data_IF_580644182320
#
_entry.id   IF_580644182320
#
_cell.length_a   1.000
_cell.length_b   1.000
_cell.length_c   1.000
_cell.angle_alpha   90.00
_cell.angle_beta   90.00
_cell.angle_gamma   90.00
#
_symmetry.space_group_name_H-M   'P 1'
#
loop_
_entity.id
_entity.type
_entity.pdbx_description
1 polymer ?
#
# COMPACT_ATOMS: atom_id res chain seq x y z
N UNK A 1 9.60 -1.32 -2.50
CA UNK A 1 9.09 -2.74 -2.44
C UNK A 1 8.74 -3.30 -1.43
N UNK A 2 7.19 -3.61 -0.91
CA UNK A 2 6.40 -4.03 -0.03
C UNK A 2 6.80 -5.36 0.29
N UNK A 3 7.34 -6.12 1.57
CA UNK A 3 7.51 -7.67 1.63
C UNK A 3 6.01 -7.57 2.53
N UNK A 4 5.48 -8.83 2.21
CA UNK A 4 4.65 -9.84 2.99
C UNK A 4 5.28 -10.17 3.53
N UNK A 5 4.89 -9.94 5.38
CA UNK A 5 5.41 -10.46 6.67
C UNK A 5 5.78 -11.73 6.60
N UNK A 6 4.34 -12.79 6.25
CA UNK A 6 3.69 -14.01 6.56
C UNK A 6 4.19 -14.31 5.39
N UNK A 7 4.09 -14.21 3.87
CA UNK A 7 4.47 -15.27 3.02
C UNK A 7 5.57 -14.60 2.21
N UNK A 8 6.68 -13.82 2.39
CA UNK A 8 8.00 -12.95 2.33
C UNK A 8 8.02 -12.68 0.53
N UNK A 9 6.79 -12.69 0.32
CA UNK A 9 6.70 -12.36 -1.01
C UNK A 9 6.33 -10.74 -1.38
N UNK A 10 6.48 -10.16 -2.64
CA UNK A 10 6.77 -8.94 -2.85
C UNK A 10 4.84 -8.38 -3.56
N UNK A 11 4.52 -7.40 -2.65
CA UNK A 11 3.45 -7.08 -2.20
C UNK A 11 2.91 -6.05 -3.67
N UNK A 12 1.68 -6.00 -4.28
CA UNK A 12 1.49 -5.25 -5.45
C UNK A 12 0.88 -4.14 -4.90
N UNK A 13 1.14 -2.95 -5.65
CA UNK A 13 0.47 -1.75 -5.32
C UNK A 13 -1.58 -1.97 -6.02
N UNK A 14 -2.51 -1.82 -5.20
CA UNK A 14 -3.35 -1.89 -6.11
C UNK A 14 -4.69 -0.70 -6.19
N UNK A 15 -4.38 -0.22 -5.16
CA UNK A 15 -5.08 1.46 -5.18
C UNK A 15 -4.27 2.45 -4.78
N UNK A 16 -4.25 3.55 -6.12
CA UNK A 16 -3.95 4.54 -5.34
C UNK A 16 -5.30 5.81 -5.23
N UNK A 17 -5.88 5.78 -4.19
CA UNK A 17 -6.60 6.34 -4.02
C UNK A 17 -6.07 8.13 -3.47
N UNK A 18 -6.16 8.78 -4.74
CA UNK A 18 -5.63 10.28 -4.92
C UNK A 18 -6.98 10.92 -3.99
N UNK A 19 -6.96 11.14 -2.68
CA UNK A 19 -8.39 11.57 -2.24
C UNK A 19 -8.43 13.02 -2.18
N UNK A 20 -7.04 13.65 -2.22
CA UNK A 20 -7.10 15.46 -2.41
C UNK A 20 -5.08 15.46 -2.77
N UNK A 21 -5.24 16.11 -2.61
CA UNK A 21 -3.31 16.57 -3.29
C UNK A 21 -2.62 16.83 -1.61
N UNK A 22 -3.37 16.56 -0.97
CA UNK A 22 -2.45 16.62 0.48
C UNK A 22 -2.57 15.10 1.35
N UNK A 23 -3.34 14.23 0.81
CA UNK A 23 -3.26 12.68 1.11
C UNK A 23 -3.15 11.64 0.09
N UNK A 24 -1.63 11.02 0.00
CA UNK A 24 -1.31 10.09 -1.03
C UNK A 24 -1.67 8.93 -0.27
N UNK A 25 -3.13 7.90 -0.49
CA UNK A 25 -2.81 7.15 -0.05
C UNK A 25 -2.58 5.50 -0.96
N UNK A 26 -1.74 5.09 -0.73
CA UNK A 26 -1.36 3.41 -1.33
C UNK A 26 -1.82 2.28 -0.91
N UNK A 27 -2.19 1.68 -1.19
CA UNK A 27 -2.62 -0.19 -0.88
C UNK A 27 -2.22 -0.92 -1.28
N UNK A 28 -1.28 -1.75 -0.80
CA UNK A 28 -0.66 -3.12 -1.07
C UNK A 28 -1.38 -4.18 -0.73
N UNK A 29 -1.23 -5.41 -1.96
CA UNK A 29 -1.92 -6.27 -1.86
C UNK A 29 -1.02 -7.63 -2.05
N UNK A 30 -1.13 -8.45 -1.17
CA UNK A 30 -0.36 -9.79 -1.25
C UNK A 30 -0.92 -10.67 -2.28
N UNK A 31 -0.26 -11.46 -3.31
CA UNK A 31 -0.71 -12.44 -4.26
C UNK A 31 -1.20 -13.93 -3.33
N UNK A 32 -0.25 -13.97 -2.41
CA UNK A 32 -0.45 -15.68 -1.81
C UNK A 32 -1.33 -15.67 -0.77
N UNK A 33 -1.20 -14.83 0.42
CA UNK A 33 -2.40 -14.43 1.31
C UNK A 33 -3.35 -13.58 1.48
N UNK A 34 -3.50 -12.77 0.27
CA UNK A 34 -4.43 -11.95 0.07
C UNK A 34 -4.66 -10.50 1.56
N UNK A 35 -3.14 -10.47 1.70
CA UNK A 35 -3.28 -9.75 2.70
C UNK A 35 -2.72 -8.21 2.56
N UNK A 36 -3.71 -6.77 2.89
CA UNK A 36 -3.69 -5.49 2.22
C UNK A 36 -2.96 -4.66 3.31
N UNK A 37 -2.04 -4.18 3.00
CA UNK A 37 -1.32 -2.69 3.91
C UNK A 37 -1.53 -1.35 3.22
N UNK A 38 -2.28 -0.97 3.69
CA UNK A 38 -2.26 0.62 3.51
C UNK A 38 -1.16 1.78 3.86
N UNK A 39 -0.62 2.13 3.26
CA UNK A 39 0.07 3.62 3.66
C UNK A 39 -0.20 4.74 3.34
N UNK A 40 -0.46 5.65 3.83
CA UNK A 40 -0.89 7.29 4.18
C UNK A 40 0.44 7.93 4.32
N UNK A 41 0.18 8.61 3.22
CA UNK A 41 1.52 9.53 3.36
C UNK A 41 1.17 10.93 3.48
N UNK A 42 1.01 11.75 4.32
CA UNK A 42 0.56 12.84 4.66
C UNK A 42 1.88 13.50 4.54
N UNK A 43 1.85 14.23 3.25
CA UNK A 43 2.70 15.46 2.68
C UNK A 43 2.62 16.86 3.39
N UNK A 44 2.46 16.96 4.74
CA UNK A 44 3.20 17.93 5.95
C UNK A 44 4.16 19.26 4.86
N UNK A 45 3.18 20.27 4.77
CA UNK A 45 3.76 21.72 4.25
C UNK A 45 4.83 22.25 4.84
#
# INVERSE_FOLDING_TARGET
>A
MHQCKECEVEMYEIEDEKRTDLEDRRRYECPDCGTVIERAKYRHR
#
